data_IF_297343182908
#
_entry.id   IF_297343182908
#
_cell.length_a   1.000
_cell.length_b   1.000
_cell.length_c   1.000
_cell.angle_alpha   90.00
_cell.angle_beta   90.00
_cell.angle_gamma   90.00
#
_symmetry.space_group_name_H-M   'P 1'
#
loop_
_entity.id
_entity.type
_entity.pdbx_description
1 polymer ?
#
# COMPACT_ATOMS: atom_id res chain seq x y z
N UNK A 1 12.97 -17.86 9.99
CA UNK A 1 12.00 -17.38 10.30
C UNK A 1 10.86 -18.17 9.14
N UNK A 2 9.84 -18.70 9.37
CA UNK A 2 8.82 -18.84 8.53
C UNK A 2 7.86 -18.57 7.92
N UNK A 3 7.31 -17.80 7.27
CA UNK A 3 6.60 -17.17 6.79
C UNK A 3 5.20 -16.64 8.05
N UNK A 4 4.57 -18.34 7.99
CA UNK A 4 3.70 -17.93 9.12
C UNK A 4 4.18 -17.11 10.51
N UNK A 5 5.64 -17.49 11.03
CA UNK A 5 6.27 -17.01 11.91
C UNK A 5 5.91 -15.24 11.95
N UNK A 6 6.25 -14.99 10.94
CA UNK A 6 6.74 -13.63 10.45
C UNK A 6 5.50 -12.61 11.07
N UNK A 7 4.44 -13.28 11.07
CA UNK A 7 2.76 -12.51 11.29
C UNK A 7 2.15 -13.00 12.78
N UNK A 8 3.10 -13.75 13.36
CA UNK A 8 2.43 -14.39 14.67
C UNK A 8 2.66 -12.74 15.97
N UNK A 9 0.84 -12.67 16.04
CA UNK A 9 0.73 -11.48 16.82
C UNK A 9 0.78 -10.07 16.09
N UNK A 10 0.07 -10.49 14.75
CA UNK A 10 -0.82 -9.14 14.03
C UNK A 10 -1.95 -9.47 14.92
N UNK A 11 -2.12 -8.18 14.73
CA UNK A 11 -4.37 -8.04 14.96
C UNK A 11 -5.05 -7.23 13.61
N UNK A 12 -5.54 -8.40 13.05
CA UNK A 12 -5.84 -8.15 11.46
C UNK A 12 -7.24 -9.27 11.89
N UNK A 13 -7.78 -8.23 10.67
CA UNK A 13 -9.05 -9.11 10.55
C UNK A 13 -9.05 -9.33 8.91
N UNK A 14 -9.45 -10.59 8.17
CA UNK A 14 -9.70 -10.13 6.89
C UNK A 14 -10.65 -9.00 6.05
N UNK A 15 -9.43 -8.96 5.27
CA UNK A 15 -10.15 -7.58 4.04
C UNK A 15 -10.11 -7.76 2.87
N UNK A 16 -11.05 -6.73 1.81
CA UNK A 16 -11.25 -7.54 0.58
C UNK A 16 -11.44 -8.59 0.12
N UNK A 17 -11.47 -9.26 -0.87
CA UNK A 17 -11.44 -8.11 -2.38
C UNK A 17 -11.86 -7.40 -2.59
N UNK A 18 -11.56 -5.86 -2.55
CA UNK A 18 -12.34 -4.53 -2.94
C UNK A 18 -12.49 -4.47 -4.19
N UNK A 19 -11.61 -4.98 -5.25
CA UNK A 19 -11.59 -5.01 -6.95
C UNK A 19 -11.75 -6.28 -7.37
N UNK A 20 -11.80 -6.60 -8.97
CA UNK A 20 -12.23 -7.74 -9.58
C UNK A 20 -11.04 -8.54 -8.95
N UNK A 21 -11.32 -10.34 -9.18
CA UNK A 21 -9.97 -10.94 -8.93
C UNK A 21 -9.97 -11.79 -10.01
N UNK A 22 -8.41 -11.93 -10.56
CA UNK A 22 -8.15 -12.55 -11.46
C UNK A 22 -7.91 -14.04 -11.15
N UNK A 23 -8.23 -15.22 -12.04
CA UNK A 23 -8.66 -16.61 -11.37
C UNK A 23 -7.29 -17.22 -11.61
N UNK A 24 -6.92 -16.33 -12.80
CA UNK A 24 -5.54 -16.62 -13.55
C UNK A 24 -4.24 -16.62 -13.08
N UNK A 25 -4.71 -15.49 -11.86
CA UNK A 25 -3.74 -14.80 -10.99
C UNK A 25 -2.21 -14.05 -12.04
N UNK A 26 -2.38 -13.05 -12.78
CA UNK A 26 -1.35 -12.59 -13.10
C UNK A 26 0.45 -12.42 -12.96
N UNK A 27 0.54 -12.64 -11.72
CA UNK A 27 1.58 -12.47 -10.34
C UNK A 27 2.03 -13.73 -10.39
N UNK A 28 2.92 -14.37 -10.70
CA UNK A 28 3.41 -15.38 -10.27
C UNK A 28 4.70 -15.33 -9.55
N UNK A 29 4.77 -16.64 -8.28
CA UNK A 29 5.94 -16.50 -7.05
C UNK A 29 6.99 -15.98 -7.63
N UNK A 30 7.49 -16.30 -9.34
CA UNK A 30 8.53 -15.66 -9.43
C UNK A 30 8.96 -14.06 -9.42
N UNK A 31 7.58 -13.93 -9.79
CA UNK A 31 7.62 -12.07 -10.14
C UNK A 31 7.26 -11.33 -8.88
N UNK A 32 7.03 -12.16 -7.60
CA UNK A 32 7.10 -11.57 -6.46
C UNK A 32 7.86 -12.32 -5.29
N UNK A 33 8.26 -11.32 -4.53
CA UNK A 33 9.26 -12.08 -3.12
C UNK A 33 8.97 -12.82 -2.94
N UNK A 34 9.47 -14.12 -2.42
CA UNK A 34 9.43 -15.20 -1.84
C UNK A 34 8.11 -15.52 -0.24
N UNK A 35 9.00 -14.48 0.10
CA UNK A 35 8.40 -13.88 1.64
C UNK A 35 6.95 -13.65 1.60
N UNK A 36 6.81 -12.59 0.95
CA UNK A 36 5.77 -12.00 0.71
C UNK A 36 4.57 -12.52 0.06
N UNK A 37 4.72 -13.73 -1.54
CA UNK A 37 3.53 -14.53 -1.37
C UNK A 37 3.40 -15.71 -0.72
N UNK A 38 4.38 -16.35 -0.18
CA UNK A 38 4.18 -17.75 0.78
C UNK A 38 2.78 -16.95 1.89
N UNK A 39 3.00 -15.84 2.31
CA UNK A 39 2.31 -15.35 3.37
C UNK A 39 1.13 -14.73 2.99
N UNK A 40 0.93 -14.15 1.84
CA UNK A 40 -0.06 -13.38 0.86
C UNK A 40 -1.04 -14.26 0.24
N UNK A 41 -0.43 -15.58 -0.05
CA UNK A 41 -1.10 -17.03 -0.33
C UNK A 41 -2.09 -17.26 0.91
N UNK A 42 -0.84 -17.90 2.50
CA UNK A 42 -1.59 -18.29 3.56
C UNK A 42 -2.73 -17.33 4.18
N UNK A 43 -2.66 -16.08 4.15
CA UNK A 43 -3.34 -15.10 4.99
C UNK A 43 -4.20 -14.15 4.22
N UNK A 44 -4.20 -14.44 2.76
CA UNK A 44 -4.98 -13.67 1.67
C UNK A 44 -5.17 -12.18 2.21
N UNK A 45 -6.16 -11.98 1.75
CA UNK A 45 -6.28 -10.05 2.23
C UNK A 45 -6.77 -10.04 3.29
N UNK A 46 -5.73 -8.85 4.44
CA UNK A 46 -5.98 -8.69 5.48
C UNK A 46 -5.73 -7.14 6.01
N UNK A 47 -6.62 -6.71 6.82
CA UNK A 47 -6.03 -5.59 7.54
C UNK A 47 -6.06 -5.48 9.46
N UNK A 48 -4.93 -4.76 9.29
CA UNK A 48 -5.06 -4.27 10.64
C UNK A 48 -3.33 -4.03 11.51
N UNK A 49 -3.10 -4.27 12.71
CA UNK A 49 -1.93 -3.03 13.53
C UNK A 49 -1.08 -4.24 13.60
N UNK A 50 0.46 -4.36 12.88
CA UNK A 50 1.26 -5.04 13.03
C UNK A 50 2.20 -4.12 14.16
N UNK A 51 2.18 -4.46 15.60
CA UNK A 51 2.67 -3.58 16.27
C UNK A 51 2.48 -2.35 16.37
N UNK A 52 2.64 -1.36 15.72
CA UNK A 52 2.42 -0.02 15.67
C UNK A 52 2.36 0.43 14.65
N UNK A 53 2.24 -0.31 13.21
CA UNK A 53 2.21 -0.35 11.61
C UNK A 53 0.51 -0.50 11.45
N UNK A 54 -0.18 0.20 11.21
CA UNK A 54 -1.47 -0.28 10.33
C UNK A 54 -0.97 -0.80 8.93
N UNK A 55 -1.33 -1.97 8.29
CA UNK A 55 -1.08 -2.71 7.33
C UNK A 55 -2.58 -3.50 6.24
N UNK A 56 -2.53 -2.75 5.56
CA UNK A 56 -3.91 -3.50 4.58
C UNK A 56 -3.26 -4.27 3.64
N UNK A 57 -2.88 -5.57 3.57
CA UNK A 57 -2.03 -6.45 3.09
C UNK A 57 -2.78 -7.20 1.62
N UNK A 58 -2.95 -6.41 0.82
CA UNK A 58 -3.85 -7.00 -0.42
C UNK A 58 -3.64 -8.82 -0.49
N UNK A 59 -5.36 -9.41 -1.44
CA UNK A 59 -4.65 -10.55 -1.61
C UNK A 59 -4.04 -10.54 -3.10
N UNK A 60 -3.85 -12.01 -2.86
CA UNK A 60 -2.60 -12.16 -4.43
C UNK A 60 -3.70 -12.13 -5.93
N UNK A 61 -5.09 -12.69 -5.42
CA UNK A 61 -6.06 -12.39 -6.80
C UNK A 61 -6.46 -11.13 -7.10
N UNK A 62 -6.48 -10.44 -6.33
CA UNK A 62 -6.71 -8.90 -6.30
C UNK A 62 -5.95 -8.03 -7.10
N UNK A 63 -4.16 -8.05 -6.46
CA UNK A 63 -3.21 -7.53 -7.04
C UNK A 63 -2.86 -6.40 -7.93
N UNK A 64 -3.43 -7.27 -9.22
CA UNK A 64 -3.25 -7.21 -10.55
C UNK A 64 -4.17 -5.82 -10.96
N UNK A 65 -5.48 -6.18 -10.85
CA UNK A 65 -6.81 -4.77 -10.73
C UNK A 65 -6.63 -3.88 -9.56
N UNK A 66 -6.01 -4.13 -8.70
CA UNK A 66 -5.50 -2.94 -7.68
C UNK A 66 -4.40 -1.83 -8.32
N UNK A 67 -3.15 -2.80 -8.52
CA UNK A 67 -2.25 -1.53 -9.39
C UNK A 67 -2.82 -0.99 -10.55
N UNK A 68 -3.48 -2.33 -11.54
CA UNK A 68 -4.30 -0.87 -12.48
C UNK A 68 -4.89 0.18 -12.14
N UNK A 69 -5.66 0.10 -11.24
CA UNK A 69 -6.84 0.75 -10.27
C UNK A 69 -5.97 2.42 -9.96
N UNK A 70 -4.91 1.79 -9.20
CA UNK A 70 -4.69 2.44 -8.90
C UNK A 70 -3.36 3.61 -9.97
N UNK A 71 -3.39 3.06 -11.17
CA UNK A 71 -2.29 3.40 -12.70
C UNK A 71 -0.74 3.31 -12.10
N UNK A 72 -0.43 2.29 -11.55
CA UNK A 72 0.87 2.19 -10.66
C UNK A 72 2.13 1.61 -11.92
N UNK A 73 1.32 0.89 -12.88
CA UNK A 73 2.47 0.65 -13.91
C UNK A 73 2.23 1.67 -14.77
N UNK A 74 1.24 2.76 -14.91
CA UNK A 74 1.74 3.94 -15.52
C UNK A 74 3.12 5.08 -15.13
N UNK A 75 2.44 5.18 -13.89
CA UNK A 75 3.67 6.00 -13.33
C UNK A 75 4.86 5.46 -13.10
N UNK A 76 4.75 4.01 -12.85
CA UNK A 76 6.07 3.37 -11.86
C UNK A 76 5.92 1.70 -12.93
N UNK A 77 6.26 1.65 -14.25
CA UNK A 77 6.16 -0.05 -14.54
C UNK A 77 7.07 -0.79 -13.77
N UNK A 78 7.83 -0.10 -13.24
CA UNK A 78 9.31 -1.14 -12.21
C UNK A 78 8.71 -1.52 -11.10
N UNK A 79 7.30 -1.39 -10.23
CA UNK A 79 7.16 -1.03 -8.83
C UNK A 79 5.87 -2.29 -9.00
N UNK A 80 5.16 -2.60 -7.78
CA UNK A 80 4.27 -3.56 -7.87
C UNK A 80 4.02 -3.11 -6.32
N UNK A 81 2.86 -2.21 -5.80
CA UNK A 81 2.29 -2.22 -5.00
C UNK A 81 1.35 -3.46 -4.11
N UNK A 82 1.81 -3.49 -2.89
CA UNK A 82 1.24 -4.53 -2.16
C UNK A 82 0.62 -4.68 -0.95
N UNK A 83 0.76 -3.71 -0.29
CA UNK A 83 -0.08 -3.13 0.96
C UNK A 83 -0.50 -1.34 0.54
N UNK A 84 -1.15 -0.74 1.93
CA UNK A 84 -1.42 0.35 2.04
C UNK A 84 -1.18 0.61 3.51
N UNK A 85 -0.70 1.78 3.94
CA UNK A 85 -0.41 2.19 5.31
C UNK A 85 -1.88 2.26 6.05
N UNK A 86 -2.77 2.85 5.44
CA UNK A 86 -4.51 3.05 5.54
C UNK A 86 -4.46 5.35 5.54
N UNK A 87 -3.56 5.51 5.34
CA UNK A 87 -3.37 6.97 5.33
C UNK A 87 -2.36 7.61 4.56
N UNK A 88 -2.44 6.58 3.50
CA UNK A 88 -2.23 7.35 2.12
C UNK A 88 -0.26 7.34 1.56
N UNK A 89 -0.02 6.39 2.10
CA UNK A 89 1.28 5.56 1.54
C UNK A 89 0.64 4.59 1.42
N UNK A 90 2.11 3.78 -0.05
CA UNK A 90 1.73 2.55 -0.09
C UNK A 90 3.66 1.84 0.41
N UNK A 91 2.81 0.13 0.57
CA UNK A 91 3.82 -0.51 0.39
C UNK A 91 3.96 -1.17 -0.72
N UNK A 92 5.59 -1.29 -1.25
CA UNK A 92 5.93 -1.63 -3.01
C UNK A 92 7.11 -2.73 -2.32
N UNK A 93 7.23 -2.95 -3.83
CA UNK A 93 8.53 -4.03 -4.08
C UNK A 93 9.22 -3.68 -5.57
N UNK A 94 10.17 -3.26 -5.47
CA UNK A 94 10.66 -3.23 -7.10
C UNK A 94 10.44 -4.88 -7.63
N UNK A 95 9.74 -5.10 -9.19
CA UNK A 95 9.65 -6.75 -9.64
C UNK A 95 10.92 -7.16 -9.74
N UNK A 96 11.00 -8.22 -9.30
CA UNK A 96 12.60 -9.01 -8.76
C UNK A 96 13.49 -8.77 -7.78
N UNK A 97 13.14 -8.02 -7.31
CA UNK A 97 13.71 -7.91 -5.95
C UNK A 97 12.83 -7.90 -4.65
N UNK A 98 13.43 -8.45 -3.07
CA UNK A 98 13.13 -8.41 -2.19
C UNK A 98 12.58 -7.20 -1.24
N UNK A 99 13.34 -5.97 -1.74
CA UNK A 99 13.52 -4.94 -1.05
C UNK A 99 11.83 -3.94 -1.24
N UNK A 100 11.55 -3.76 0.55
CA UNK A 100 9.92 -3.45 0.81
C UNK A 100 10.58 -1.74 0.33
N UNK A 101 9.63 -1.02 -0.32
CA UNK A 101 9.77 0.37 -0.12
C UNK A 101 8.43 0.83 0.44
N UNK A 102 8.56 2.08 1.19
CA UNK A 102 7.64 2.97 1.67
C UNK A 102 7.25 3.91 0.43
N UNK A 103 6.56 3.81 -0.16
CA UNK A 103 6.13 5.20 -1.31
C UNK A 103 4.49 6.20 -0.85
N UNK A 104 4.00 7.24 -1.07
CA UNK A 104 3.05 8.11 -1.47
C UNK A 104 2.51 7.44 -2.49
N UNK A 105 1.45 7.61 -2.48
CA UNK A 105 0.39 7.48 -3.02
C UNK A 105 -0.10 8.87 -4.20
N UNK A 106 -0.15 9.74 -3.66
CA UNK A 106 -0.13 11.24 -4.24
C UNK A 106 0.76 11.98 -3.58
N UNK A 107 1.61 12.82 -4.81
CA UNK A 107 1.92 12.11 -6.15
C UNK A 107 2.56 10.45 -6.04
N UNK A 108 2.23 9.18 -6.76
CA UNK A 108 3.36 8.70 -7.26
C UNK A 108 4.45 8.76 -7.40
N UNK A 109 5.75 8.67 -6.95
CA UNK A 109 6.76 9.06 -7.37
C UNK A 109 7.16 8.47 -8.79
N UNK A 110 7.40 9.77 -9.64
CA UNK A 110 7.80 9.36 -11.44
C UNK A 110 9.35 9.13 -11.50
N UNK A 111 9.94 9.65 -10.63
CA UNK A 111 11.28 9.50 -10.40
C UNK A 111 11.76 9.06 -9.09
N UNK A 112 12.66 9.05 -8.57
CA UNK A 112 13.95 8.48 -7.27
C UNK A 112 13.18 9.13 -6.08
N UNK A 113 12.21 10.20 -6.04
CA UNK A 113 12.26 11.29 -4.90
C UNK A 113 10.83 10.57 -4.14
N UNK A 114 11.36 10.59 -2.87
CA UNK A 114 10.46 10.25 -1.74
C UNK A 114 10.01 8.61 -1.80
N UNK A 115 10.88 7.54 -2.08
CA UNK A 115 10.84 5.88 -2.57
C UNK A 115 12.09 5.93 -0.65
N UNK A 116 11.19 5.63 0.37
CA UNK A 116 11.82 4.84 1.16
C UNK A 116 12.04 3.45 1.28
N UNK A 117 13.72 3.38 1.42
CA UNK A 117 13.67 2.08 1.67
C UNK A 117 13.06 1.34 3.01
N UNK A 118 11.75 0.56 3.54
CA UNK A 118 11.70 0.22 4.75
C UNK A 118 12.62 -1.29 5.41
N UNK A 119 12.29 -2.01 4.38
CA UNK A 119 13.15 -3.28 4.80
C UNK A 119 13.70 -4.26 4.04
N UNK A 120 14.54 -4.79 4.27
CA UNK A 120 15.71 -5.43 2.97
C UNK A 120 14.47 -6.85 2.37
N UNK A 121 13.67 -6.69 3.35
CA UNK A 121 12.49 -8.37 2.98
C UNK A 121 11.24 -8.13 3.75
N UNK A 122 10.21 -8.78 3.66
CA UNK A 122 8.85 -8.81 4.05
C UNK A 122 8.64 -9.15 5.52
N UNK A 123 9.89 -10.66 5.37
CA UNK A 123 9.62 -10.97 7.11
C UNK A 123 10.43 -9.90 8.24
N UNK A 124 11.76 -9.15 7.39
CA UNK A 124 12.26 -8.22 8.54
C UNK A 124 11.57 -7.15 8.63
N UNK A 125 10.58 -6.34 7.87
CA UNK A 125 9.45 -5.62 7.94
C UNK A 125 8.51 -6.02 9.05
N UNK A 126 8.48 -7.48 9.20
CA UNK A 126 6.87 -8.02 9.74
C UNK A 126 7.82 -7.85 11.70
N UNK A 127 9.19 -8.48 11.40
CA UNK A 127 9.97 -8.55 11.96
C UNK A 127 9.86 -7.41 13.30
N UNK A 128 10.50 -6.69 12.39
CA UNK A 128 10.42 -4.85 12.97
C UNK A 128 9.48 -4.05 13.52
N UNK A 129 8.36 -4.57 13.16
CA UNK A 129 7.05 -3.97 13.20
C UNK A 129 6.56 -4.19 14.84
N UNK A 130 6.36 -5.82 14.82
CA UNK A 130 6.12 -6.84 15.90
C UNK A 130 6.48 -6.41 17.00
N UNK A 131 7.99 -5.74 16.72
CA UNK A 131 8.79 -5.78 18.25
C UNK A 131 8.42 -4.47 18.87
N UNK A 132 8.25 -3.47 18.08
CA UNK A 132 7.17 -2.57 18.69
C UNK A 132 6.26 -2.58 19.86
N UNK A 133 5.79 -1.95 20.68
CA UNK A 133 4.71 -2.31 21.35
C UNK A 133 3.49 -1.49 20.57
N UNK A 134 2.42 -2.50 20.29
CA UNK A 134 0.92 -1.96 20.04
C UNK A 134 0.26 -0.98 20.95
N UNK A 135 0.90 0.52 20.11
CA UNK A 135 -0.22 1.65 20.45
C UNK A 135 -1.58 1.40 20.85
N UNK A 136 -1.88 2.23 21.68
CA UNK A 136 -3.66 1.91 21.80
C UNK A 136 -4.03 2.56 20.61
N UNK A 137 -4.26 1.40 20.14
CA UNK A 137 -4.89 1.29 18.38
C UNK A 137 -5.47 2.28 18.31
N UNK A 138 -5.54 3.42 17.45
CA UNK A 138 -6.18 4.70 16.73
C UNK A 138 -7.25 3.28 16.12
N UNK A 139 -8.76 3.71 16.07
CA UNK A 139 -9.37 2.80 15.36
C UNK A 139 -9.44 3.28 14.30
N UNK A 140 -8.48 2.40 13.13
CA UNK A 140 -8.76 2.90 11.66
C UNK A 140 -9.71 1.69 11.07
N UNK A 141 -10.95 2.84 10.58
CA UNK A 141 -11.90 1.98 10.14
C UNK A 141 -11.53 0.85 9.33
N UNK A 142 -12.26 -0.61 9.38
CA UNK A 142 -12.16 -2.08 8.35
C UNK A 142 -12.21 -1.05 7.36
N UNK A 143 -11.50 -1.31 5.97
CA UNK A 143 -12.40 -1.40 4.74
C UNK A 143 -12.17 -0.21 4.21
N UNK A 144 -11.70 1.05 4.85
CA UNK A 144 -11.48 2.35 4.58
C UNK A 144 -10.41 2.91 4.30
N UNK A 145 -9.90 3.60 3.14
CA UNK A 145 -8.71 4.82 3.59
C UNK A 145 -8.60 6.02 3.71
N UNK A 146 -7.56 6.70 4.38
CA UNK A 146 -8.09 8.26 5.22
C UNK A 146 -7.50 8.88 3.69
N UNK A 147 -8.07 9.63 2.99
CA UNK A 147 -7.64 10.82 1.81
C UNK A 147 -7.83 11.84 2.52
N UNK A 148 -7.05 12.83 2.04
CA UNK A 148 -7.17 14.48 1.87
C UNK A 148 -7.16 14.82 0.68
N UNK A 149 -8.51 15.41 1.29
CA UNK A 149 -9.54 15.82 0.26
C UNK A 149 -8.58 17.04 -0.80
N UNK A 150 -7.68 18.28 -0.14
CA UNK A 150 -6.60 19.03 -0.78
C UNK A 150 -5.17 17.79 -0.31
N UNK A 151 -4.62 17.13 -1.50
CA UNK A 151 -2.87 16.60 -1.07
C UNK A 151 -2.24 18.16 -0.47
N UNK A 152 -1.20 17.27 0.55
CA UNK A 152 -0.11 18.40 0.80
C UNK A 152 0.77 18.90 0.19
N UNK A 153 1.14 18.02 -1.55
CA UNK A 153 1.57 18.51 -2.48
C UNK A 153 1.06 19.56 -3.20
N UNK A 154 -0.06 19.69 -2.87
CA UNK A 154 -1.17 21.13 -3.61
C UNK A 154 -1.51 21.81 -2.30
N UNK A 155 -0.49 22.16 -1.15
CA UNK A 155 -0.88 23.13 -0.59
C UNK A 155 -1.88 22.29 0.49
N UNK A 156 -2.34 21.17 0.81
CA UNK A 156 -3.33 21.37 1.70
C UNK A 156 -2.60 20.66 3.32
N UNK A 157 -3.37 20.60 4.33
CA UNK A 157 -3.04 20.44 5.81
C UNK A 157 -3.58 19.15 6.32
N UNK A 158 -2.43 17.86 6.88
CA UNK A 158 -2.71 16.89 7.79
C UNK A 158 -3.13 16.73 9.51
N UNK A 159 -3.43 18.66 9.62
CA UNK A 159 -3.71 18.79 10.69
C UNK A 159 -5.47 19.40 10.92
N UNK A 160 -5.48 19.66 9.46
CA UNK A 160 -6.80 19.95 9.52
C UNK A 160 -8.01 18.60 9.16
N UNK A 161 -8.53 17.97 9.90
CA UNK A 161 -9.90 17.32 10.25
C UNK A 161 -10.81 17.83 8.99
N UNK A 162 -11.08 18.71 8.55
CA UNK A 162 -12.32 19.00 7.76
C UNK A 162 -11.41 18.67 6.05
N UNK A 163 -10.17 19.38 6.22
CA UNK A 163 -8.81 18.07 4.74
C UNK A 163 -9.19 16.87 4.91
N UNK A 164 -9.33 16.20 5.78
CA UNK A 164 -9.69 14.45 5.11
C UNK A 164 -11.06 13.96 5.85
N UNK A 165 -11.15 12.95 4.74
CA UNK A 165 -12.17 11.94 4.21
C UNK A 165 -12.02 10.34 4.14
N UNK A 166 -12.74 9.41 4.94
CA UNK A 166 -12.61 7.87 5.12
C UNK A 166 -13.25 7.66 3.67
N UNK A 167 -12.55 7.43 2.51
CA UNK A 167 -13.24 6.60 1.66
C UNK A 167 -13.29 5.20 1.12
N UNK A 168 -13.76 4.22 0.81
CA UNK A 168 -13.59 2.88 0.63
C UNK A 168 -12.18 2.70 -0.71
N UNK A 169 -11.85 1.83 -0.56
CA UNK A 169 -10.49 1.79 -1.48
C UNK A 169 -10.96 1.72 -2.82
N UNK A 170 -11.61 1.35 -3.33
CA UNK A 170 -11.84 1.57 -5.01
C UNK A 170 -12.15 3.77 -4.94
N UNK A 171 -12.74 4.20 -4.05
CA UNK A 171 -12.98 5.30 -4.30
C UNK A 171 -11.76 6.14 -3.86
N UNK A 172 -10.71 5.83 -3.18
CA UNK A 172 -9.35 5.87 -2.61
C UNK A 172 -8.97 6.04 -4.30
N UNK A 173 -8.39 4.90 -4.87
CA UNK A 173 -8.21 4.39 -6.36
C UNK A 173 -8.53 5.49 -7.22
N UNK A 174 -9.98 6.14 -7.43
CA UNK A 174 -10.42 7.44 -8.01
C UNK A 174 -9.68 8.45 -7.90
N UNK A 175 -9.77 8.82 -6.56
CA UNK A 175 -9.21 10.00 -6.27
C UNK A 175 -7.32 10.33 -6.12
N UNK A 176 -6.78 9.23 -6.25
CA UNK A 176 -5.32 8.99 -6.43
C UNK A 176 -5.03 8.96 -8.01
N UNK A 177 -5.85 8.46 -8.92
CA UNK A 177 -6.02 8.84 -10.44
C UNK A 177 -6.31 9.87 -10.72
N UNK A 178 -7.03 11.14 -9.76
CA UNK A 178 -7.70 12.00 -10.16
C UNK A 178 -6.29 13.10 -9.98
N UNK A 179 -5.74 13.15 -8.71
CA UNK A 179 -4.58 13.45 -8.19
C UNK A 179 -3.52 14.15 -8.94
N UNK A 180 -3.16 12.44 -9.25
CA UNK A 180 -1.92 12.13 -10.49
C UNK A 180 -1.92 12.78 -11.42
N UNK A 181 -3.11 12.70 -11.97
CA UNK A 181 -3.48 13.44 -13.46
C UNK A 181 -3.30 14.66 -13.12
N UNK A 182 -3.78 15.41 -12.42
CA UNK A 182 -3.86 17.16 -11.86
C UNK A 182 -2.08 16.95 -11.69
N UNK A 183 -1.41 16.29 -10.88
CA UNK A 183 0.57 16.56 -10.74
C UNK A 183 1.05 16.67 -12.11
N UNK A 184 0.84 15.43 -13.16
CA UNK A 184 1.39 15.31 -14.07
C UNK A 184 1.03 16.64 -14.97
N UNK A 185 -0.47 16.87 -14.57
CA UNK A 185 -0.72 18.53 -15.84
C UNK A 185 0.27 19.51 -15.63
N UNK A 186 0.65 19.93 -13.82
CA UNK A 186 1.08 21.27 -13.29
C UNK A 186 2.65 20.87 -13.54
N UNK A 187 3.22 19.48 -13.19
CA UNK A 187 4.04 19.77 -13.41
C UNK A 187 4.83 19.67 -14.95
N UNK A 188 4.15 19.57 -15.86
CA UNK A 188 4.25 19.94 -17.29
C UNK A 188 4.37 21.38 -17.91
N UNK A 189 3.51 21.99 -17.28
CA UNK A 189 3.56 23.56 -17.35
C UNK A 189 4.83 24.28 -16.84
N UNK A 190 5.78 23.46 -15.62
CA UNK A 190 6.65 24.24 -14.96
C UNK A 190 8.01 24.00 -15.77
N UNK A 191 8.41 23.01 -16.80
CA UNK A 191 9.25 22.29 -17.36
C UNK A 191 9.23 22.94 -18.72
#
# INVERSE_FOLDING_TARGET
MTPHQALEGWQSVESGPFFEIDADRAWSQAALPRDYFEVAELYGGREGFLGRQYLRLYCLEELRHLNEAYQISLCRPDLVVFASDGYGEGFAFYKGSSQLLNIPLIPIPVINENIDSVAPDFNAFAQANLSKPAAALSQHPVGQELHLKQPLCFGGDWNDEKNMVWVTPTQHAELVRYWNRIYRDVSRQKG
#
